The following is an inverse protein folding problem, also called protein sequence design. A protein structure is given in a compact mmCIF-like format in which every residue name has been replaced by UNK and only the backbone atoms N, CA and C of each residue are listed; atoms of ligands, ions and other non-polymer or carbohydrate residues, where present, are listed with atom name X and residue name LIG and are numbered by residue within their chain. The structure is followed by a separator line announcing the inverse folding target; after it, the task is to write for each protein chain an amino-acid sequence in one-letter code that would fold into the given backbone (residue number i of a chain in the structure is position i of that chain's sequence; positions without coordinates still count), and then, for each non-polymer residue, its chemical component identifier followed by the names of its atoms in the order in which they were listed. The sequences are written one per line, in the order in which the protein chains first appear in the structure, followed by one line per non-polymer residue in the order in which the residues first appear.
data_IF_900310133940
#
_entry.id   IF_900310133940
#
_cell.length_a   1.000
_cell.length_b   1.000
_cell.length_c   1.000
_cell.angle_alpha   90.00
_cell.angle_beta   90.00
_cell.angle_gamma   90.00
#
_symmetry.space_group_name_H-M   'P 1'
#
loop_
_entity.id
_entity.type
_entity.pdbx_description
1 polymer ?
#
# COMPACT_ATOMS: atom_id res chain seq x y z
N UNK A 1 -28.04 18.79 19.60
CA UNK A 1 -27.01 19.55 18.59
C UNK A 1 -26.38 18.05 17.57
N UNK A 2 -26.81 17.71 16.37
CA UNK A 2 -26.26 16.07 15.80
C UNK A 2 -25.20 17.19 15.25
N UNK A 3 -24.15 16.49 15.26
CA UNK A 3 -22.94 16.53 14.04
C UNK A 3 -23.46 16.33 12.85
N UNK A 4 -23.34 17.23 12.09
CA UNK A 4 -23.32 17.20 10.47
C UNK A 4 -22.54 15.35 10.16
N UNK A 5 -22.94 14.94 9.66
CA UNK A 5 -21.94 13.83 9.14
C UNK A 5 -21.32 14.38 8.00
N UNK A 6 -19.69 14.11 8.23
CA UNK A 6 -18.95 14.61 6.97
C UNK A 6 -18.62 15.52 6.66
N UNK A 7 -17.64 16.40 7.19
CA UNK A 7 -17.02 17.68 6.32
C UNK A 7 -15.66 17.32 6.92
N UNK A 8 -14.56 16.65 6.40
CA UNK A 8 -13.38 16.74 6.40
C UNK A 8 -13.40 17.55 5.42
N UNK A 9 -12.60 18.99 5.47
CA UNK A 9 -12.56 20.26 4.14
C UNK A 9 -11.96 19.34 2.84
N UNK A 10 -12.38 19.32 1.65
CA UNK A 10 -11.58 18.99 0.76
C UNK A 10 -10.40 19.30 0.44
N UNK A 11 -9.17 19.02 0.39
CA UNK A 11 -7.71 19.58 0.58
C UNK A 11 -7.40 19.90 -0.63
N UNK A 12 -6.78 21.36 -0.85
CA UNK A 12 -6.31 22.07 -2.08
C UNK A 12 -4.86 22.18 -2.20
N UNK A 13 -4.43 20.85 -3.22
CA UNK A 13 -2.92 21.27 -3.35
C UNK A 13 -2.64 22.43 -4.53
N UNK A 14 -1.58 23.00 -4.66
CA UNK A 14 -1.16 23.55 -5.66
C UNK A 14 -0.04 23.56 -6.85
N UNK A 15 -1.03 23.57 -8.04
CA UNK A 15 -0.27 22.65 -8.93
C UNK A 15 0.11 24.05 -10.07
N UNK A 16 1.06 24.62 -10.60
CA UNK A 16 1.40 25.64 -11.38
C UNK A 16 0.68 26.69 -11.53
N UNK A 17 0.46 27.38 -9.89
CA UNK A 17 0.19 28.30 -9.17
C UNK A 17 -1.79 28.26 -8.97
N UNK A 18 -2.05 27.43 -9.65
CA UNK A 18 -3.81 26.81 -9.62
C UNK A 18 -3.99 26.12 -8.24
N UNK A 19 -5.57 26.30 -7.35
CA UNK A 19 -5.37 25.96 -6.50
C UNK A 19 -6.54 24.39 -6.94
N UNK A 20 -5.73 23.34 -6.91
CA UNK A 20 -6.92 21.97 -7.24
C UNK A 20 -7.18 21.26 -6.16
N UNK A 21 -8.46 20.79 -6.12
CA UNK A 21 -8.91 19.40 -4.78
C UNK A 21 -8.45 18.31 -5.40
N UNK A 22 -7.89 18.13 -3.99
CA UNK A 22 -7.42 16.43 -4.04
C UNK A 22 -8.26 15.53 -4.26
N UNK A 23 -9.72 15.34 -4.05
CA UNK A 23 -10.38 14.81 -4.74
C UNK A 23 -10.38 15.11 -6.56
N UNK A 24 -11.13 16.24 -7.05
CA UNK A 24 -10.43 16.28 -8.53
C UNK A 24 -9.58 15.70 -8.78
N UNK A 25 -8.30 15.62 -8.08
CA UNK A 25 -6.94 15.03 -9.08
C UNK A 25 -7.13 13.86 -8.47
N UNK A 26 -7.38 13.37 -7.88
CA UNK A 26 -7.96 11.28 -7.77
C UNK A 26 -8.53 10.91 -9.19
N UNK A 27 -9.33 11.90 -8.98
CA UNK A 27 -10.06 11.37 -10.24
C UNK A 27 -9.34 11.25 -11.98
N UNK A 28 -8.55 12.82 -12.16
CA UNK A 28 -7.68 12.85 -12.95
C UNK A 28 -6.70 12.14 -12.96
N UNK A 29 -5.69 11.94 -12.05
CA UNK A 29 -5.01 10.55 -11.56
C UNK A 29 -5.37 9.58 -12.47
N UNK A 30 -6.51 9.21 -11.45
CA UNK A 30 -7.09 7.66 -12.09
C UNK A 30 -7.29 7.32 -13.75
N UNK A 31 -8.01 8.14 -13.92
CA UNK A 31 -8.65 8.24 -15.49
C UNK A 31 -7.36 8.43 -16.57
N UNK A 32 -6.35 9.11 -16.05
CA UNK A 32 -5.12 9.20 -16.63
C UNK A 32 -4.59 7.48 -16.39
N UNK A 33 -4.42 7.55 -15.52
CA UNK A 33 -3.26 6.18 -15.75
C UNK A 33 -3.39 4.77 -14.86
N UNK A 34 -4.60 4.94 -14.31
CA UNK A 34 -5.78 3.27 -13.84
C UNK A 34 -6.61 3.12 -14.79
N UNK A 35 -7.21 3.68 -15.54
CA UNK A 35 -8.38 3.57 -15.79
C UNK A 35 -7.89 2.89 -17.10
N UNK A 36 -6.76 3.02 -18.02
CA UNK A 36 -6.22 2.14 -19.07
C UNK A 36 -6.09 0.82 -18.46
N UNK A 37 -5.83 0.55 -17.29
CA UNK A 37 -5.14 -0.86 -17.32
C UNK A 37 -6.55 -1.55 -16.51
N UNK A 38 -7.22 -0.72 -15.94
CA UNK A 38 -8.18 -1.34 -14.67
C UNK A 38 -9.61 -0.76 -14.89
N UNK A 39 -10.48 -1.34 -16.09
CA UNK A 39 -11.40 -0.10 -16.60
C UNK A 39 -12.77 -0.25 -15.58
N UNK A 40 -12.66 -0.94 -14.70
CA UNK A 40 -14.30 -1.51 -14.29
C UNK A 40 -14.44 -0.89 -13.06
N UNK A 41 -13.19 -0.52 -12.41
CA UNK A 41 -13.09 -0.18 -10.94
C UNK A 41 -11.74 0.70 -10.97
N UNK A 42 -11.35 1.58 -11.56
CA UNK A 42 -10.37 2.61 -11.57
C UNK A 42 -10.81 3.33 -10.79
N UNK A 43 -11.60 4.25 -10.67
CA UNK A 43 -11.94 5.53 -9.62
C UNK A 43 -11.36 4.83 -7.64
N UNK A 44 -10.93 5.55 -7.84
CA UNK A 44 -10.38 5.23 -6.25
C UNK A 44 -11.48 6.31 -5.51
N UNK A 45 -11.69 7.29 -6.12
CA UNK A 45 -12.33 8.11 -5.02
C UNK A 45 -13.75 8.04 -4.23
N UNK A 46 -14.55 6.35 -5.21
CA UNK A 46 -15.72 6.38 -4.91
C UNK A 46 -15.24 5.08 -4.38
N UNK A 47 -14.07 3.94 -4.32
CA UNK A 47 -13.94 2.42 -4.45
C UNK A 47 -14.85 2.03 -2.82
N UNK A 48 -15.09 1.29 -3.13
CA UNK A 48 -15.76 0.25 -2.16
C UNK A 48 -15.06 -0.71 -1.62
N UNK A 49 -14.79 -0.48 0.01
CA UNK A 49 -13.50 -1.65 0.40
C UNK A 49 -13.90 -2.78 1.01
N UNK A 50 -15.35 -2.96 1.05
CA UNK A 50 -15.67 -3.91 1.50
C UNK A 50 -16.12 -5.61 0.20
N UNK A 51 -15.67 -4.68 -1.19
CA UNK A 51 -15.60 -5.42 -2.12
C UNK A 51 -14.30 -5.90 -2.60
N UNK A 52 -13.61 -7.29 -2.63
CA UNK A 52 -12.31 -7.29 -2.89
C UNK A 52 -11.82 -7.58 -3.92
N UNK A 53 -13.04 -7.14 -5.31
CA UNK A 53 -12.31 -6.34 -6.60
C UNK A 53 -12.05 -5.35 -6.84
N UNK A 54 -12.02 -4.20 -5.91
CA UNK A 54 -11.85 -3.52 -5.67
C UNK A 54 -9.76 -2.93 -4.82
N UNK A 55 -9.71 -4.15 -4.69
CA UNK A 55 -8.26 -3.99 -3.95
C UNK A 55 -7.18 -3.95 -5.30
N UNK A 56 -6.40 -3.03 -4.91
CA UNK A 56 -5.18 -2.21 -5.66
C UNK A 56 -4.48 -3.91 -6.88
N UNK A 57 -4.81 -3.43 -8.30
CA UNK A 57 -4.07 -4.73 -8.99
C UNK A 57 -3.03 -4.18 -9.13
N UNK A 58 -2.37 -5.66 -9.61
CA UNK A 58 -1.05 -5.66 -9.98
C UNK A 58 -0.89 -4.46 -11.18
N UNK A 59 -1.66 -4.44 -12.16
CA UNK A 59 -1.77 -3.43 -13.06
C UNK A 59 -1.61 -2.22 -12.95
N UNK A 60 -2.69 -2.06 -11.46
CA UNK A 60 -2.45 -0.80 -11.03
C UNK A 60 -1.15 -0.31 -10.48
N UNK A 61 -0.81 -1.15 -9.79
CA UNK A 61 0.28 -0.94 -8.81
C UNK A 61 1.90 -0.57 -9.82
N UNK A 62 1.50 -1.68 -10.94
CA UNK A 62 2.74 -1.49 -11.99
C UNK A 62 2.20 0.08 -12.70
N UNK A 63 1.13 0.66 -12.87
CA UNK A 63 0.85 1.75 -13.39
C UNK A 63 1.44 3.15 -12.59
N UNK A 64 1.17 3.04 -11.44
CA UNK A 64 2.10 3.74 -10.53
C UNK A 64 3.24 3.68 -9.98
N UNK A 65 3.95 2.95 -10.27
CA UNK A 65 5.26 2.55 -10.17
C UNK A 65 5.93 3.14 -10.99
N UNK A 66 5.30 3.00 -12.53
CA UNK A 66 5.68 3.81 -13.47
C UNK A 66 6.48 5.23 -13.49
N UNK A 67 5.00 5.55 -12.87
CA UNK A 67 4.81 7.12 -12.62
C UNK A 67 6.00 7.42 -11.91
N UNK A 68 6.06 6.96 -10.73
CA UNK A 68 7.30 7.28 -9.56
C UNK A 68 8.90 6.87 -10.34
N UNK A 69 8.53 6.05 -10.73
CA UNK A 69 9.84 5.12 -11.38
C UNK A 69 10.44 6.44 -12.48
N UNK A 70 9.76 7.01 -13.13
CA UNK A 70 10.35 7.84 -13.79
C UNK A 70 10.63 9.33 -13.54
N UNK A 71 9.19 10.06 -12.13
CA UNK A 71 9.93 10.92 -11.57
C UNK A 71 11.25 10.44 -10.97
N UNK A 72 11.43 9.52 -10.57
CA UNK A 72 13.26 9.00 -9.90
C UNK A 72 14.17 9.32 -10.76
N UNK A 73 13.64 9.58 -12.28
CA UNK A 73 14.42 8.58 -13.50
C UNK A 73 15.20 10.11 -13.84
N UNK A 74 14.12 11.64 -14.34
CA UNK A 74 14.35 12.39 -14.96
C UNK A 74 15.17 13.32 -14.01
N UNK A 75 15.67 14.21 -14.76
CA UNK A 75 16.42 15.51 -14.40
C UNK A 75 15.89 16.77 -14.35
N UNK A 76 14.12 16.21 -15.04
CA UNK A 76 13.55 17.27 -14.86
C UNK A 76 12.51 18.03 -14.07
N UNK A 77 12.82 19.05 -13.24
CA UNK A 77 11.90 19.44 -11.72
C UNK A 77 10.33 19.02 -12.20
N UNK A 78 9.92 17.76 -11.20
CA UNK A 78 8.71 17.23 -11.00
C UNK A 78 8.10 18.04 -10.03
N UNK A 79 6.65 18.12 -9.62
CA UNK A 79 6.11 18.60 -8.84
C UNK A 79 6.12 18.15 -7.53
N UNK A 80 7.10 16.88 -7.24
CA UNK A 80 7.08 16.40 -6.21
C UNK A 80 8.92 15.92 -6.00
N UNK A 81 9.76 16.36 -5.54
CA UNK A 81 10.62 16.49 -5.52
C UNK A 81 11.38 14.97 -4.62
N UNK A 82 11.18 14.20 -5.30
CA UNK A 82 11.60 12.55 -4.49
C UNK A 82 13.41 12.31 -4.15
N UNK A 83 14.08 13.14 -4.94
CA UNK A 83 15.11 13.21 -4.45
C UNK A 83 15.89 13.31 -3.25
N UNK A 84 15.32 13.62 -2.38
CA UNK A 84 15.16 13.72 -1.13
C UNK A 84 14.83 12.46 -0.07
N UNK A 85 14.04 11.66 -0.63
CA UNK A 85 13.75 9.99 0.46
C UNK A 85 15.21 9.89 0.55
N UNK A 86 14.94 8.75 1.56
CA UNK A 86 16.02 8.19 1.67
C UNK A 86 16.25 7.06 1.01
N UNK A 87 17.50 6.20 1.21
CA UNK A 87 17.73 5.42 0.61
C UNK A 87 17.07 5.05 -1.19
N UNK A 88 17.01 6.23 -1.87
CA UNK A 88 16.27 6.32 -3.57
C UNK A 88 17.03 5.28 -4.16
N UNK A 89 18.05 4.93 -4.47
CA UNK A 89 18.80 3.86 -5.41
C UNK A 89 18.17 2.65 -5.13
N UNK A 90 18.00 2.16 -4.10
CA UNK A 90 17.04 0.77 -3.65
C UNK A 90 15.64 0.77 -4.05
N UNK A 91 14.74 2.25 -4.22
CA UNK A 91 13.30 2.42 -4.05
C UNK A 91 13.51 2.34 -5.51
N UNK A 92 14.31 2.29 -6.50
CA UNK A 92 14.37 2.46 -8.13
C UNK A 92 14.33 1.33 -8.66
N UNK A 93 15.69 0.90 -8.24
CA UNK A 93 15.89 -0.19 -8.57
C UNK A 93 14.58 -1.63 -8.06
N UNK A 94 13.99 -1.34 -6.87
CA UNK A 94 12.68 -1.85 -6.34
C UNK A 94 11.48 -2.03 -7.60
N UNK A 95 11.48 -0.52 -8.23
CA UNK A 95 10.42 0.10 -9.00
C UNK A 95 11.10 -0.32 -10.38
N UNK A 96 11.67 -0.74 -11.04
CA UNK A 96 12.98 -0.69 -12.34
C UNK A 96 11.57 -1.85 -13.13
N UNK A 97 11.04 -1.44 -14.08
CA UNK A 97 10.30 -2.05 -15.05
C UNK A 97 11.07 -3.69 -15.97
N UNK A 98 12.47 -3.25 -15.43
CA UNK A 98 13.32 -4.37 -15.98
C UNK A 98 13.97 -5.11 -14.80
N UNK A 99 13.39 -4.85 -13.94
CA UNK A 99 14.08 -5.82 -12.92
C UNK A 99 13.83 -7.43 -12.85
N UNK A 100 14.41 -7.67 -13.00
CA UNK A 100 14.11 -9.65 -12.61
C UNK A 100 13.23 -10.13 -12.20
N UNK A 101 13.16 -9.53 -11.14
CA UNK A 101 12.06 -9.48 -9.99
C UNK A 101 10.67 -8.75 -9.93
N UNK A 102 10.98 -8.05 -11.10
CA UNK A 102 9.46 -7.26 -11.29
C UNK A 102 8.10 -7.41 -10.90
N UNK A 103 8.01 -8.79 -11.40
CA UNK A 103 6.04 -9.43 -11.13
C UNK A 103 6.34 -9.36 -10.08
N UNK A 104 7.14 -9.97 -9.25
CA UNK A 104 6.99 -10.00 -7.67
C UNK A 104 7.13 -8.63 -6.87
N UNK A 105 8.10 -7.91 -7.46
CA UNK A 105 7.74 -6.40 -6.74
C UNK A 105 6.54 -6.10 -6.85
N UNK A 106 5.95 -6.36 -8.19
CA UNK A 106 4.33 -5.54 -8.40
C UNK A 106 3.21 -6.50 -7.57
N UNK A 107 3.39 -7.78 -7.15
CA UNK A 107 2.69 -8.10 -6.28
C UNK A 107 3.00 -7.26 -4.85
N UNK A 108 4.11 -7.70 -4.43
CA UNK A 108 4.32 -6.73 -2.91
C UNK A 108 3.41 -5.45 -3.25
N UNK A 109 4.28 -4.85 -4.06
CA UNK A 109 3.24 -3.16 -4.22
C UNK A 109 2.32 -2.98 -4.12
N UNK A 110 1.29 -3.86 -4.72
CA UNK A 110 0.01 -4.34 -4.87
C UNK A 110 -0.49 -4.17 -3.36
N UNK A 111 0.09 -5.12 -2.84
CA UNK A 111 -0.33 -5.57 -1.48
C UNK A 111 0.06 -4.64 -0.55
N UNK A 112 1.04 -3.68 -0.47
CA UNK A 112 1.73 -2.03 0.64
C UNK A 112 0.45 -1.64 0.10
N UNK A 113 0.18 -0.80 -1.12
CA UNK A 113 -0.98 -0.04 -1.59
C UNK A 113 -2.20 -0.23 -1.06
N UNK A 114 -2.48 -1.64 -0.97
CA UNK A 114 -3.90 -2.36 0.18
C UNK A 114 -3.66 -1.96 1.15
N UNK A 115 -3.04 -1.96 1.75
CA UNK A 115 -2.59 -1.80 3.15
C UNK A 115 -2.84 -0.23 3.68
N UNK A 116 -2.39 0.32 2.77
CA UNK A 116 -2.53 2.22 3.12
C UNK A 116 -3.42 2.65 2.62
N UNK A 117 -4.26 1.84 1.56
CA UNK A 117 -5.47 1.76 1.30
C UNK A 117 -6.70 2.26 2.38
N UNK A 118 -6.06 1.04 3.64
CA UNK A 118 -7.23 0.90 4.48
C UNK A 118 -7.73 2.62 5.69
N UNK A 119 -6.75 2.92 5.65
CA UNK A 119 -6.71 4.40 6.27
C UNK A 119 -7.84 5.15 5.60
N UNK A 120 -8.55 4.97 4.04
CA UNK A 120 -9.66 5.32 3.65
C UNK A 120 -10.90 4.69 3.73
N UNK A 121 -10.94 4.05 4.71
CA UNK A 121 -11.75 2.92 5.49
C UNK A 121 -12.94 3.85 6.07
N UNK A 122 -12.24 4.81 6.65
CA UNK A 122 -12.86 5.49 8.17
C UNK A 122 -12.73 7.08 7.25
N UNK A 123 -13.58 7.66 6.75
CA UNK A 123 -13.86 8.77 5.87
C UNK A 123 -13.08 9.89 6.75
N UNK A 124 -13.54 9.86 8.33
CA UNK A 124 -13.35 11.06 8.86
C UNK A 124 -11.66 10.88 8.96
N UNK A 125 -10.82 10.70 8.43
CA UNK A 125 -8.93 9.97 9.18
C UNK A 125 -8.61 9.74 7.37
N UNK A 126 -9.77 9.85 6.50
CA UNK A 126 -9.05 9.99 5.09
C UNK A 126 -8.23 11.03 4.63
N UNK A 127 -6.98 10.98 4.63
CA UNK A 127 -6.03 12.29 4.55
C UNK A 127 -5.40 12.53 3.42
N UNK A 128 -5.36 11.15 2.37
CA UNK A 128 -5.26 11.25 1.39
C UNK A 128 -5.96 11.02 0.21
N UNK A 129 -7.08 11.11 0.97
CA UNK A 129 -8.70 10.84 -0.24
C UNK A 129 -8.56 9.87 -1.15
N UNK A 130 -7.76 8.70 -0.68
CA UNK A 130 -7.62 7.49 -1.68
C UNK A 130 -6.85 7.82 -3.09
N UNK A 131 -5.94 9.08 -2.96
CA UNK A 131 -5.02 9.30 -4.37
C UNK A 131 -4.27 8.15 -4.21
N UNK A 132 -4.42 7.68 -5.48
CA UNK A 132 -2.92 6.35 -5.97
C UNK A 132 -1.75 6.70 -5.57
N UNK A 133 -1.05 8.01 -6.25
CA UNK A 133 -0.12 8.13 -5.89
C UNK A 133 0.42 8.79 -4.38
N UNK A 134 -0.09 9.64 -3.53
CA UNK A 134 0.09 9.43 -2.18
C UNK A 134 -0.15 8.40 -1.50
N UNK A 135 -0.89 7.51 -1.28
CA UNK A 135 -1.15 6.56 -1.47
C UNK A 135 -0.10 5.50 -1.42
N UNK A 136 0.64 5.56 -2.59
CA UNK A 136 2.21 4.95 -2.78
C UNK A 136 3.53 5.70 -2.33
N UNK A 137 3.42 7.09 -1.97
CA UNK A 137 4.37 7.75 -1.28
C UNK A 137 4.20 7.68 0.22
N UNK A 138 3.31 6.96 1.13
CA UNK A 138 2.89 6.32 2.10
C UNK A 138 3.78 5.31 2.33
N UNK A 139 3.36 4.37 1.23
CA UNK A 139 3.88 2.81 1.36
C UNK A 139 5.31 2.50 0.98
N UNK A 140 6.08 4.04 0.13
CA UNK A 140 7.44 3.84 0.12
C UNK A 140 8.35 4.23 0.79
N UNK A 141 7.49 5.64 1.65
CA UNK A 141 7.95 5.62 3.05
C UNK A 141 8.83 4.25 4.22
N UNK A 142 7.78 3.93 4.36
CA UNK A 142 7.84 2.81 4.85
C UNK A 142 9.15 1.70 4.00
N UNK A 143 8.90 1.62 3.00
CA UNK A 143 10.35 0.37 2.28
C UNK A 143 11.29 1.42 2.20
N UNK A 144 11.13 2.59 2.34
CA UNK A 144 12.62 3.37 2.86
C UNK A 144 13.06 3.06 3.77
N UNK A 145 12.63 2.52 4.97
CA UNK A 145 13.52 2.44 6.31
C UNK A 145 13.62 0.67 6.32
N UNK A 146 12.95 -0.56 5.35
CA UNK A 146 13.10 -1.65 4.92
C UNK A 146 12.18 -2.17 3.82
N UNK A 147 12.64 -2.52 2.99
CA UNK A 147 11.94 -3.19 1.54
C UNK A 147 11.42 -4.34 2.19
N UNK A 148 11.64 -4.91 3.57
CA UNK A 148 10.83 -6.21 3.78
C UNK A 148 9.76 -5.42 4.14
N UNK A 149 9.54 -4.25 4.87
CA UNK A 149 7.98 -3.80 5.48
C UNK A 149 6.69 -4.39 6.02
N UNK A 150 6.35 -4.38 4.44
CA UNK A 150 4.89 -5.26 4.07
C UNK A 150 5.00 -6.73 4.55
N UNK A 151 6.05 -7.47 4.10
CA UNK A 151 5.97 -8.63 4.45
C UNK A 151 6.25 -8.75 5.78
N UNK A 152 7.07 -8.08 6.78
CA UNK A 152 7.07 -8.46 8.02
C UNK A 152 6.32 -7.85 8.76
N UNK A 153 5.04 -6.68 8.32
CA UNK A 153 3.87 -6.36 8.80
C UNK A 153 3.20 -7.71 8.55
N UNK A 154 2.69 -8.21 7.59
CA UNK A 154 1.86 -9.76 7.42
C UNK A 154 2.24 -10.20 8.44
N UNK A 155 3.13 -10.77 9.00
CA UNK A 155 3.92 -12.00 9.44
C UNK A 155 3.38 -11.40 11.24
N UNK A 156 3.54 -10.17 11.51
CA UNK A 156 2.90 -9.43 12.55
C UNK A 156 2.01 -9.29 13.08
N UNK A 157 0.83 -9.22 11.78
CA UNK A 157 -0.50 -9.46 11.94
C UNK A 157 -1.12 -10.86 12.03
N UNK A 158 -0.74 -11.77 11.35
CA UNK A 158 -1.04 -12.99 11.61
C UNK A 158 -0.67 -13.66 13.28
N UNK A 159 0.53 -13.25 13.57
CA UNK A 159 0.71 -13.50 15.27
C UNK A 159 0.04 -13.10 16.19
N UNK A 160 -0.03 -11.45 15.70
CA UNK A 160 -1.57 -10.59 16.43
C UNK A 160 -2.90 -11.44 16.48
N UNK A 161 -3.36 -12.04 15.14
CA UNK A 161 -4.98 -12.57 15.38
C UNK A 161 -4.79 -13.87 16.03
N UNK A 162 -4.02 -14.70 15.62
CA UNK A 162 -3.66 -15.88 16.47
C UNK A 162 -3.38 -15.92 18.22
N UNK A 163 -2.78 -14.58 18.72
CA UNK A 163 -2.45 -14.42 19.76
C UNK A 163 -3.76 -13.52 20.67
N UNK A 164 -4.75 -13.10 20.05
CA UNK A 164 -6.51 -13.21 20.20
C UNK A 164 -7.20 -13.92 20.00
N UNK A 165 -7.27 -14.94 19.21
CA UNK A 165 -7.69 -16.30 19.11
C UNK A 165 -7.12 -17.13 20.37
N UNK A 166 -6.09 -17.32 20.80
CA UNK A 166 -5.75 -17.79 22.04
C UNK A 166 -6.60 -17.42 23.21
N UNK A 167 -6.80 -16.36 23.21
CA UNK A 167 -7.13 -15.43 24.43
C UNK A 167 -8.71 -15.87 24.58
N UNK A 168 -9.05 -15.41 23.50
CA UNK A 168 -10.38 -15.81 23.26
C UNK A 168 -10.97 -17.49 23.58
N UNK A 169 -9.97 -18.38 23.29
CA UNK A 169 -9.89 -19.90 23.24
C UNK A 169 -10.22 -20.01 25.07
N UNK A 170 -9.14 -19.19 25.43
CA UNK A 170 -8.91 -19.53 26.98
C UNK A 170 -10.02 -18.83 28.13
N UNK A 171 -10.92 -17.49 27.99
CA UNK A 171 -11.61 -16.99 28.01
C UNK A 171 -13.15 -17.20 27.63
N UNK A 172 -13.30 -18.06 27.06
CA UNK A 172 -14.87 -18.34 26.43
C UNK A 172 -15.06 -19.61 26.82
N UNK A 173 -16.20 -20.10 27.08
CA UNK A 173 -16.79 -21.90 27.30
C UNK A 173 -17.64 -22.36 26.25
N UNK A 174 -18.05 -20.93 25.45
CA UNK A 174 -19.09 -21.25 24.48
C UNK A 174 -18.19 -21.00 23.15
N UNK A 175 -18.62 -21.42 22.09
CA UNK A 175 -17.74 -21.68 20.37
C UNK A 175 -16.42 -21.97 20.05
N UNK A 176 -16.35 -23.11 21.18
CA UNK A 176 -14.34 -23.06 20.96
C UNK A 176 -14.47 -23.48 19.72
N UNK A 177 -14.88 -24.55 19.28
CA UNK A 177 -15.00 -25.26 18.10
C UNK A 177 -15.02 -23.73 16.77
N UNK A 178 -15.79 -22.85 17.05
CA UNK A 178 -15.44 -21.87 15.59
C UNK A 178 -14.06 -21.35 16.09
N UNK A 179 -13.32 -20.97 17.04
CA UNK A 179 -11.90 -20.77 17.34
C UNK A 179 -10.93 -21.36 17.22
N UNK A 180 -11.40 -22.75 17.28
CA UNK A 180 -9.76 -23.80 16.96
C UNK A 180 -9.65 -23.95 15.15
N UNK A 181 -11.31 -23.47 14.71
CA UNK A 181 -11.02 -23.27 13.03
C UNK A 181 -10.49 -22.09 12.42
N UNK A 182 -10.83 -20.64 13.50
CA UNK A 182 -10.26 -19.79 13.28
C UNK A 182 -8.59 -19.36 13.12
N UNK A 183 -8.35 -20.16 14.52
CA UNK A 183 -6.80 -20.53 14.33
C UNK A 183 -6.06 -21.21 13.82
N UNK A 184 -6.79 -22.64 12.59
CA UNK A 184 -5.96 -23.00 12.14
C UNK A 184 -6.09 -22.48 11.00
N UNK A 185 -6.80 -21.52 10.31
CA UNK A 185 -6.50 -20.75 9.04
C UNK A 185 -5.52 -19.28 9.66
N UNK A 186 -5.64 -18.57 11.10
CA UNK A 186 -4.70 -18.03 11.13
C UNK A 186 -3.11 -18.24 11.14
N UNK A 187 -3.32 -19.75 11.23
CA UNK A 187 -1.44 -20.67 11.89
C UNK A 187 -1.26 -21.00 10.10
N UNK A 188 -1.97 -21.14 9.05
CA UNK A 188 -1.97 -21.51 7.75
C UNK A 188 -1.49 -20.06 7.28
N UNK A 189 -2.17 -18.99 7.42
CA UNK A 189 -2.02 -17.60 6.83
C UNK A 189 -0.30 -17.41 7.95
N UNK A 190 -0.11 -17.16 8.88
CA UNK A 190 1.36 -17.23 9.28
C UNK A 190 1.80 -18.12 9.02
N UNK A 191 2.19 -19.00 8.20
CA UNK A 191 3.11 -19.84 7.30
C UNK A 191 3.01 -19.35 5.88
N UNK A 192 2.09 -18.82 5.26
CA UNK A 192 2.26 -18.45 4.08
C UNK A 192 3.11 -16.98 4.63
N UNK A 193 3.03 -16.21 5.31
CA UNK A 193 3.42 -15.12 5.40
C UNK A 193 4.71 -14.99 5.94
N UNK A 194 4.99 -15.80 6.68
CA UNK A 194 6.83 -16.14 7.01
C UNK A 194 7.41 -17.04 5.53
N UNK A 195 6.63 -17.90 4.55
CA UNK A 195 6.93 -18.08 3.32
C UNK A 195 7.23 -17.05 2.55
N UNK A 196 6.36 -16.23 2.73
CA UNK A 196 6.72 -14.92 1.52
C UNK A 196 7.93 -14.06 1.59
N UNK A 197 7.88 -13.94 3.31
CA UNK A 197 9.08 -13.07 3.95
C UNK A 197 10.24 -14.06 3.53
N UNK A 198 10.14 -14.86 3.73
CA UNK A 198 11.80 -16.26 2.96
C UNK A 198 11.73 -15.60 1.42
N UNK A 199 11.07 -15.58 0.93
CA UNK A 199 10.84 -15.68 -0.34
C UNK A 199 11.25 -14.01 -0.70
N UNK A 200 11.36 -13.31 -0.23
CA UNK A 200 11.29 -11.77 -0.33
C UNK A 200 12.96 -11.26 -0.20
N UNK A 201 13.10 -12.06 0.89
CA UNK A 201 14.43 -11.98 1.65
C UNK A 201 15.58 -12.68 0.53
N UNK A 202 15.25 -13.64 -0.16
CA UNK A 202 15.85 -14.13 -1.23
C UNK A 202 15.96 -13.63 -2.44
N UNK A 203 14.73 -12.77 -3.19
CA UNK A 203 14.95 -11.81 -3.81
C UNK A 203 15.48 -10.52 -3.87
N UNK A 204 16.52 -10.43 -3.59
CA UNK A 204 17.04 -8.87 -3.53
C UNK A 204 17.94 -8.67 -4.01
N UNK A 205 18.79 -10.06 -4.94
CA UNK A 205 20.10 -9.70 -5.31
C UNK A 205 20.15 -8.52 -6.46
N UNK A 206 19.30 -7.74 -7.00
CA UNK A 206 19.30 -7.12 -7.51
C UNK A 206 18.72 -5.89 -6.91
N UNK A 207 18.34 -5.71 -5.67
CA UNK A 207 18.47 -4.54 -4.99
C UNK A 207 19.87 -4.29 -4.35
N UNK A 208 20.02 -2.80 -4.38
CA UNK A 208 21.72 -2.07 -4.16
C UNK A 208 20.81 -1.88 -2.42
N UNK A 209 22.06 -2.60 -1.50
CA UNK A 209 21.99 -2.33 -0.18
C UNK A 209 21.44 -0.94 0.51
N UNK A 210 20.83 -0.66 1.78
CA UNK A 210 20.14 0.74 2.06
C UNK A 210 21.38 1.10 2.74
N UNK A 211 21.83 2.64 2.31
CA UNK A 211 22.42 3.59 2.55
C UNK A 211 22.75 4.02 4.49
N UNK A 212 20.75 4.22 4.31
CA UNK A 212 20.71 4.38 5.72
C UNK A 212 19.85 3.09 6.36
N UNK A 213 19.41 2.89 7.68
CA UNK A 213 18.78 1.64 8.13
C UNK A 213 17.99 2.50 9.24
N UNK A 214 16.84 1.97 9.21
CA UNK A 214 15.85 2.50 9.92
C UNK A 214 15.79 4.15 10.24
N UNK A 215 14.79 4.43 10.74
CA UNK A 215 15.12 5.73 11.16
C UNK A 215 15.74 7.15 12.17
#
# INVERSE_FOLDING_TARGET
MGTKSGAYQDVYIKRENEMVSLKNDVTDFCEKYIKPVHPENWDWSTRDFDNPENDPTVAEARAIANVVYKDLSENTPTDVDLSTMNNVHAIKAYLDPNSKHEAFNMEEFAFALKVELEHGKIKDVNVTNNHPFLTAMIALAHMTESLTYYKRLKVMEAEGEIYEILRKLEHSTVEKEKWYKELGKAEEELNEARAGLAERLAKMDDIPVLKIIGD
#
